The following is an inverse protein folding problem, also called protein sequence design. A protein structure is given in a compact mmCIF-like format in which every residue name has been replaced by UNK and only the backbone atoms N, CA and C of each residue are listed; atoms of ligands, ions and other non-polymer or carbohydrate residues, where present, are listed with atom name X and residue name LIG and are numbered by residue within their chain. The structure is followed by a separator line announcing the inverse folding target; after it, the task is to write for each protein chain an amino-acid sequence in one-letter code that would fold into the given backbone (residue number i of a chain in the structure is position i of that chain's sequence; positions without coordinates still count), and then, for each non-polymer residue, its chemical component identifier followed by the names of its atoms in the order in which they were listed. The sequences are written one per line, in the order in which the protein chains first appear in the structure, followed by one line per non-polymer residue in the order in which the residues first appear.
data_IF_470035937189
#
_entry.id   IF_470035937189
#
_cell.length_a   1.000
_cell.length_b   1.000
_cell.length_c   1.000
_cell.angle_alpha   90.00
_cell.angle_beta   90.00
_cell.angle_gamma   90.00
#
_symmetry.space_group_name_H-M   'P 1'
#
loop_
_entity.id
_entity.type
_entity.pdbx_description
1 polymer ?
#
# COMPACT_ATOMS: atom_id res chain seq x y z
N UNK A 1 0.26 27.19 18.12
CA UNK A 1 1.43 26.79 18.01
C UNK A 1 2.16 27.05 16.66
N UNK A 2 3.59 26.89 17.32
CA UNK A 2 4.64 27.12 15.75
C UNK A 2 4.73 25.68 15.30
N UNK A 3 4.57 25.44 13.89
CA UNK A 3 4.33 24.27 13.32
C UNK A 3 6.46 23.94 13.34
N UNK A 4 6.62 22.52 13.36
CA UNK A 4 8.20 22.19 12.85
C UNK A 4 7.92 21.74 11.28
N UNK A 5 9.46 21.97 10.81
CA UNK A 5 9.41 21.77 9.36
C UNK A 5 8.93 20.28 8.92
N UNK A 6 9.15 18.91 10.48
CA UNK A 6 8.76 18.12 10.28
C UNK A 6 7.31 17.91 10.57
N UNK A 7 6.64 18.91 11.57
CA UNK A 7 5.37 18.96 11.05
C UNK A 7 4.50 19.18 10.07
N UNK A 8 5.41 19.70 8.86
CA UNK A 8 4.52 20.08 7.93
C UNK A 8 4.84 19.02 6.79
N UNK A 9 5.96 18.53 7.19
CA UNK A 9 6.39 17.21 6.24
C UNK A 9 5.72 15.81 6.57
N UNK A 10 5.18 15.60 7.72
CA UNK A 10 4.27 14.68 7.94
C UNK A 10 2.62 14.97 7.56
N UNK A 11 2.13 16.24 7.74
CA UNK A 11 0.95 16.59 7.23
C UNK A 11 0.76 16.55 5.31
N UNK A 12 2.06 16.85 4.67
CA UNK A 12 2.20 16.81 3.13
C UNK A 12 1.80 14.93 3.27
N UNK A 13 2.72 14.13 3.91
CA UNK A 13 2.75 13.00 3.79
C UNK A 13 1.31 12.46 4.07
N UNK A 14 0.56 12.46 5.10
CA UNK A 14 -1.12 12.11 5.62
C UNK A 14 -1.92 12.20 4.21
N UNK A 15 -1.28 13.63 3.43
CA UNK A 15 -2.70 14.51 2.67
C UNK A 15 -2.16 13.26 1.45
N UNK A 16 -1.35 12.98 0.88
CA UNK A 16 -0.75 12.07 0.03
C UNK A 16 -1.50 10.40 0.20
N UNK A 17 -1.80 9.92 1.37
CA UNK A 17 -1.94 8.99 2.33
C UNK A 17 -3.42 9.12 2.17
N UNK A 18 -4.26 10.24 2.34
CA UNK A 18 -5.58 10.56 2.33
C UNK A 18 -6.51 9.56 0.75
N UNK A 19 -5.46 9.92 -0.18
CA UNK A 19 -5.89 9.04 -1.28
C UNK A 19 -6.42 7.89 -0.94
N UNK A 20 -5.55 6.47 -0.52
CA UNK A 20 -6.04 5.53 -0.39
C UNK A 20 -6.54 5.15 1.15
N UNK A 21 -7.33 6.31 1.85
CA UNK A 21 -8.57 5.73 2.98
C UNK A 21 -10.00 5.56 1.75
N UNK A 22 -10.33 4.56 1.97
CA UNK A 22 -11.68 4.01 1.98
C UNK A 22 -12.54 4.74 2.73
N UNK A 23 -13.57 5.97 1.68
CA UNK A 23 -14.57 6.71 2.52
C UNK A 23 -15.71 5.97 2.33
N UNK A 24 -16.33 5.18 1.35
CA UNK A 24 -17.40 4.62 0.96
C UNK A 24 -17.85 3.85 1.81
N UNK A 25 -18.89 3.40 2.91
CA UNK A 25 -19.69 2.43 3.81
C UNK A 25 -19.36 1.19 3.60
N UNK A 26 -18.88 -0.16 4.05
CA UNK A 26 -18.49 -0.92 3.81
C UNK A 26 -19.93 -1.75 3.20
N UNK A 27 -20.85 -1.43 3.80
CA UNK A 27 -22.02 -2.17 3.49
C UNK A 27 -22.58 -1.75 2.16
N UNK A 28 -22.34 -0.84 1.42
CA UNK A 28 -22.31 0.23 0.63
C UNK A 28 -22.01 -0.60 -1.09
N UNK A 29 -22.92 -0.61 -1.97
CA UNK A 29 -22.02 -1.47 -3.24
C UNK A 29 -20.55 0.02 -3.84
N UNK A 30 -20.56 0.95 -3.63
CA UNK A 30 -19.48 1.89 -3.79
C UNK A 30 -18.65 1.27 -3.35
N UNK A 31 -18.56 0.74 -1.99
CA UNK A 31 -17.51 0.06 -1.48
C UNK A 31 -15.86 -0.37 -2.31
N UNK A 32 -16.58 -1.37 -3.00
CA UNK A 32 -15.78 -2.62 -3.46
C UNK A 32 -15.35 -1.44 -4.77
N UNK A 33 -16.05 -0.85 -5.66
CA UNK A 33 -15.42 0.37 -6.56
C UNK A 33 -14.41 1.01 -6.44
N UNK A 34 -14.44 1.58 -4.87
CA UNK A 34 -13.87 2.18 -4.35
C UNK A 34 -12.12 1.71 -3.40
N UNK A 35 -12.72 0.57 -3.21
CA UNK A 35 -11.92 -0.33 -2.69
C UNK A 35 -10.53 -1.38 -3.83
N UNK A 36 -11.60 -1.23 -4.95
CA UNK A 36 -10.40 -1.70 -5.76
C UNK A 36 -9.86 -0.60 -6.92
N UNK A 37 -10.38 0.43 -6.68
CA UNK A 37 -9.59 1.81 -7.35
C UNK A 37 -8.11 2.08 -6.38
N UNK A 38 -8.54 1.89 -5.13
CA UNK A 38 -7.30 2.47 -4.54
C UNK A 38 -6.29 1.06 -4.02
N UNK A 39 -6.83 -0.05 -4.25
CA UNK A 39 -5.92 -1.53 -3.84
C UNK A 39 -5.37 -1.56 -5.61
N UNK A 40 -5.67 -1.57 -6.66
CA UNK A 40 -4.63 -1.24 -8.10
C UNK A 40 -4.17 -0.49 -7.98
N UNK A 41 -4.24 0.87 -7.42
CA UNK A 41 -3.49 1.95 -7.59
C UNK A 41 -2.29 1.44 -6.95
N UNK A 42 -2.60 1.26 -5.58
CA UNK A 42 -1.28 0.90 -4.50
C UNK A 42 -0.51 -0.58 -5.21
N UNK A 43 -1.21 -1.19 -6.10
CA UNK A 43 -0.78 -2.42 -6.21
C UNK A 43 0.23 -2.12 -7.18
N UNK A 44 -0.02 -1.33 -8.27
CA UNK A 44 0.65 -1.29 -9.58
C UNK A 44 1.73 -0.77 -9.23
N UNK A 45 1.34 0.75 -8.16
CA UNK A 45 2.46 1.50 -7.98
C UNK A 45 3.63 0.81 -7.09
N UNK A 46 3.72 -0.25 -6.47
CA UNK A 46 4.81 -1.10 -5.94
C UNK A 46 5.43 -1.96 -7.07
N UNK A 47 4.85 -2.21 -7.99
CA UNK A 47 5.37 -3.18 -9.33
C UNK A 47 6.46 -2.10 -9.81
N UNK A 48 5.52 -0.73 -10.47
CA UNK A 48 6.52 -0.20 -11.04
C UNK A 48 7.52 0.82 -10.32
N UNK A 49 7.83 0.87 -9.07
CA UNK A 49 8.45 1.39 -8.35
C UNK A 49 9.64 -0.04 -8.43
N UNK A 50 9.60 -1.02 -8.07
CA UNK A 50 10.00 -2.60 -8.83
C UNK A 50 10.59 -2.55 -9.62
N UNK A 51 10.24 -2.48 -10.81
CA UNK A 51 10.23 -2.16 -12.00
C UNK A 51 11.34 -1.00 -12.47
N UNK A 52 11.22 0.10 -11.90
CA UNK A 52 12.47 1.06 -12.15
C UNK A 52 14.20 0.33 -11.19
N UNK A 53 13.77 0.52 -9.79
CA UNK A 53 14.89 -0.66 -9.46
C UNK A 53 15.73 -1.29 -10.37
N UNK A 54 14.96 -2.52 -10.96
CA UNK A 54 15.46 -3.77 -11.90
C UNK A 54 15.86 -2.76 -13.19
N UNK A 55 15.33 -2.17 -13.79
CA UNK A 55 15.89 -1.86 -15.14
C UNK A 55 16.21 -0.26 -15.42
N UNK A 56 16.46 0.74 -14.31
CA UNK A 56 17.00 1.80 -14.30
C UNK A 56 18.07 2.08 -13.56
N UNK A 57 18.45 1.11 -12.49
CA UNK A 57 19.39 1.14 -11.53
C UNK A 57 19.76 2.35 -11.54
N UNK A 58 19.33 2.82 -10.72
CA UNK A 58 18.82 4.30 -10.05
C UNK A 58 20.65 4.36 -9.27
N UNK A 59 20.94 5.98 -8.48
CA UNK A 59 22.01 6.13 -7.78
C UNK A 59 21.81 5.00 -5.99
N UNK A 60 22.95 4.59 -5.99
CA UNK A 60 22.58 3.99 -4.65
C UNK A 60 22.03 4.70 -3.64
N UNK A 61 22.30 6.23 -3.48
CA UNK A 61 21.61 7.21 -2.59
C UNK A 61 19.67 6.95 -2.58
N UNK A 62 19.47 6.58 -4.21
CA UNK A 62 17.92 6.58 -4.34
C UNK A 62 17.06 5.41 -3.94
N UNK A 63 18.02 4.00 -4.01
CA UNK A 63 17.54 2.97 -4.01
C UNK A 63 16.87 3.10 -2.17
N UNK A 64 17.29 3.55 -0.99
CA UNK A 64 16.99 3.41 -0.01
C UNK A 64 15.16 4.16 -0.13
N UNK A 65 15.19 5.12 -0.89
CA UNK A 65 13.89 6.08 -1.15
C UNK A 65 13.19 5.57 -1.83
N UNK A 66 13.21 4.24 -2.74
CA UNK A 66 12.94 3.19 -3.72
C UNK A 66 12.38 2.10 -2.88
N UNK A 67 13.13 1.33 -1.85
CA UNK A 67 12.72 0.38 -1.03
C UNK A 67 11.81 0.92 0.44
N UNK A 68 12.08 2.35 0.66
CA UNK A 68 10.81 2.84 1.52
C UNK A 68 9.28 3.13 0.68
N UNK A 69 9.70 3.52 -0.43
CA UNK A 69 8.38 3.46 -0.88
C UNK A 69 7.62 1.97 -1.67
N UNK A 70 8.74 0.93 -1.62
CA UNK A 70 7.65 -0.37 -1.64
C UNK A 70 6.84 -0.46 -0.48
N UNK A 71 7.91 -0.32 0.80
CA UNK A 71 7.31 -0.94 2.09
C UNK A 71 6.13 0.02 2.52
N UNK A 72 6.12 1.60 1.77
CA UNK A 72 4.89 1.80 2.23
C UNK A 72 3.83 1.23 1.17
N UNK A 73 3.49 1.37 0.11
CA UNK A 73 2.59 0.63 -0.63
C UNK A 73 2.53 -0.76 0.06
N UNK A 74 3.03 -1.69 0.60
CA UNK A 74 2.85 -2.96 1.12
C UNK A 74 2.10 -2.59 2.10
N UNK A 75 2.34 -1.96 3.15
CA UNK A 75 1.53 -1.31 4.34
C UNK A 75 -0.01 -0.82 4.33
N UNK A 76 0.03 -0.07 2.98
CA UNK A 76 -1.42 0.33 1.97
C UNK A 76 -2.00 -0.91 1.56
N UNK A 77 -1.06 -1.73 0.95
CA UNK A 77 -2.18 -2.65 0.56
C UNK A 77 -2.68 -3.87 1.75
N UNK A 78 -1.85 -3.83 2.76
CA UNK A 78 -2.49 -4.48 4.18
C UNK A 78 -4.02 -4.13 4.94
N UNK A 79 -3.49 -2.91 5.03
CA UNK A 79 -4.71 -1.91 5.27
C UNK A 79 -5.61 -2.25 4.32
N UNK A 80 -5.81 -1.58 3.26
CA UNK A 80 -7.36 -2.10 2.22
C UNK A 80 -7.20 -3.76 2.36
N UNK A 81 -6.38 -4.67 2.23
CA UNK A 81 -6.90 -6.22 2.49
C UNK A 81 -7.59 -6.32 3.69
N UNK A 82 -7.24 -5.68 4.86
CA UNK A 82 -8.14 -5.73 6.18
C UNK A 82 -9.54 -5.31 6.30
N UNK A 83 -9.50 -4.28 5.68
CA UNK A 83 -10.97 -3.73 4.75
C UNK A 83 -11.91 -4.25 4.27
N UNK A 84 -10.98 -5.16 3.10
CA UNK A 84 -11.49 -6.48 2.45
C UNK A 84 -12.38 -7.26 3.21
N UNK A 85 -11.20 -8.20 3.99
CA UNK A 85 -11.93 -9.17 5.29
C UNK A 85 -12.60 -8.88 6.08
N UNK A 86 -12.99 -7.38 6.80
CA UNK A 86 -13.97 -6.66 7.63
C UNK A 86 -15.38 -6.81 6.47
N UNK A 87 -15.07 -6.50 5.07
CA UNK A 87 -16.58 -6.18 4.50
C UNK A 87 -17.31 -7.70 4.18
N UNK A 88 -16.14 -8.57 4.05
CA UNK A 88 -16.55 -9.91 3.46
C UNK A 88 -17.19 -10.84 5.00
N UNK A 89 -16.58 -10.49 6.19
CA UNK A 89 -17.12 -11.24 6.97
C UNK A 89 -18.18 -10.85 7.65
N UNK A 90 -18.81 -9.26 7.65
CA UNK A 90 -20.35 -8.70 7.39
C UNK A 90 -21.31 -9.40 6.72
N UNK A 91 -20.87 -10.22 5.52
CA UNK A 91 -21.51 -10.72 4.19
C UNK A 91 -21.80 -12.14 4.90
N UNK A 92 -21.16 -12.33 6.16
CA UNK A 92 -20.97 -14.00 6.43
C UNK A 92 -20.20 -15.09 5.64
N UNK A 93 -18.64 -14.16 4.71
CA UNK A 93 -17.81 -14.81 3.86
C UNK A 93 -16.88 -15.07 4.73
N UNK A 94 -16.37 -15.60 5.50
CA UNK A 94 -14.88 -16.02 6.15
C UNK A 94 -13.43 -16.79 5.50
N UNK A 95 -12.76 -15.35 5.14
CA UNK A 95 -11.62 -16.38 4.64
C UNK A 95 -10.35 -16.85 5.91
N UNK A 96 -10.34 -17.94 5.18
CA UNK A 96 -9.29 -18.59 6.27
C UNK A 96 -7.74 -18.34 6.15
N UNK A 97 -7.50 -17.40 5.62
CA UNK A 97 -6.19 -16.93 5.16
C UNK A 97 -6.11 -15.86 6.02
N UNK A 98 -5.12 -15.53 6.78
CA UNK A 98 -4.59 -14.10 7.13
C UNK A 98 -3.06 -14.23 7.31
N UNK A 99 -2.46 -15.31 6.21
CA UNK A 99 -1.04 -15.60 6.06
C UNK A 99 -1.14 -14.76 4.51
N UNK A 100 -1.20 -13.69 4.20
CA UNK A 100 -0.62 -13.19 3.11
C UNK A 100 0.65 -13.11 3.57
N UNK A 101 1.63 -13.91 3.73
CA UNK A 101 2.89 -13.91 3.34
C UNK A 101 3.08 -13.32 2.30
N UNK A 102 3.51 -11.93 2.01
CA UNK A 102 4.15 -11.28 1.03
C UNK A 102 5.18 -12.09 0.53
N UNK A 103 5.20 -13.41 0.03
CA UNK A 103 6.48 -13.83 -0.20
C UNK A 103 7.63 -13.48 -0.53
N UNK A 104 8.20 -13.01 0.77
CA UNK A 104 10.11 -12.52 0.70
C UNK A 104 10.92 -13.94 -0.05
N UNK A 105 10.52 -14.97 -0.16
CA UNK A 105 11.38 -15.93 -0.80
C UNK A 105 11.19 -15.91 -2.42
N UNK A 106 11.52 -15.11 -2.91
CA UNK A 106 12.24 -15.00 -3.88
C UNK A 106 12.84 -13.93 -4.44
N UNK A 107 13.78 -13.39 -3.44
CA UNK A 107 15.25 -12.60 -4.04
C UNK A 107 16.30 -13.42 -3.45
N UNK A 108 16.28 -14.94 -4.19
CA UNK A 108 17.85 -15.40 -4.27
C UNK A 108 18.74 -14.56 -4.99
N UNK A 109 19.81 -13.53 -4.36
CA UNK A 109 20.74 -13.17 -4.42
C UNK A 109 22.34 -13.51 -4.55
N UNK A 110 22.00 -14.27 -5.10
CA UNK A 110 23.06 -15.44 -4.88
C UNK A 110 24.33 -14.60 -6.22
N UNK A 111 25.20 -14.09 -5.42
CA UNK A 111 26.37 -13.90 -5.11
C UNK A 111 27.02 -13.19 -7.02
#
# INVERSE_FOLDING_TARGET
MKNTPLDVHLLEELSHLEYFIVKSPVNSPDFWKEWQEKFSRAYMSRIAVKKILKTKKPPYEEHSKYKAQILLYEDVLYYLETLKNIALNLRGIFTSDQNVELDDEDIDLDL
#
